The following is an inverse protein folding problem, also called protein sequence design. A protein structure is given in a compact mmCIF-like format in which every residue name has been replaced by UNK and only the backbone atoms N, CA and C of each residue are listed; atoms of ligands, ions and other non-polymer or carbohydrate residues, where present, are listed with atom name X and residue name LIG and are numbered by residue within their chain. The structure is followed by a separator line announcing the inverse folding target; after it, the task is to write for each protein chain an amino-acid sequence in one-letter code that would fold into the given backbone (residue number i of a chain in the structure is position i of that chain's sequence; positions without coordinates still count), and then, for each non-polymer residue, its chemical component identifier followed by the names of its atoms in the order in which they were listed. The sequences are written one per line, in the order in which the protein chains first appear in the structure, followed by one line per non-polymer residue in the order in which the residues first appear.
data_IF_865440773632
#
_entry.id   IF_865440773632
#
_cell.length_a   1.000
_cell.length_b   1.000
_cell.length_c   1.000
_cell.angle_alpha   90.00
_cell.angle_beta   90.00
_cell.angle_gamma   90.00
#
_symmetry.space_group_name_H-M   'P 1'
#
loop_
_entity.id
_entity.type
_entity.pdbx_description
1 polymer ?
#
# COMPACT_ATOMS: atom_id res chain seq x y z
N UNK A 1 -19.44 -9.89 66.48
CA UNK A 1 -20.39 -8.95 66.03
C UNK A 1 -19.40 -7.58 65.74
N UNK A 2 -18.76 -7.63 64.41
CA UNK A 2 -18.07 -6.72 64.08
C UNK A 2 -17.65 -6.12 62.63
N UNK A 3 -18.76 -5.24 62.13
CA UNK A 3 -19.00 -4.45 61.14
C UNK A 3 -18.34 -4.96 59.44
N UNK A 4 -19.08 -5.28 58.58
CA UNK A 4 -18.67 -5.50 57.28
C UNK A 4 -17.62 -4.21 56.47
N UNK A 5 -16.81 -4.60 55.67
CA UNK A 5 -16.41 -3.87 54.59
C UNK A 5 -17.05 -3.42 53.49
N UNK A 6 -17.70 -2.91 53.20
CA UNK A 6 -18.16 -2.35 52.08
C UNK A 6 -16.51 -2.38 50.77
N UNK A 7 -16.82 -3.21 50.01
CA UNK A 7 -16.14 -3.33 48.64
C UNK A 7 -16.62 -2.10 47.65
N UNK A 8 -15.99 -1.22 47.67
CA UNK A 8 -16.26 -0.16 46.54
C UNK A 8 -15.56 -0.35 45.77
N UNK A 9 -16.38 -1.61 44.62
CA UNK A 9 -16.28 -1.82 43.00
C UNK A 9 -16.45 -0.22 42.72
N UNK A 10 -15.45 0.57 42.61
CA UNK A 10 -15.50 1.61 41.36
C UNK A 10 -15.25 1.13 39.85
N UNK A 11 -16.50 1.43 39.68
CA UNK A 11 -16.82 1.44 38.38
C UNK A 11 -15.90 2.31 37.32
N UNK A 12 -14.68 1.94 36.72
CA UNK A 12 -13.78 2.66 36.09
C UNK A 12 -13.96 2.67 34.43
N UNK A 13 -15.33 3.23 34.37
CA UNK A 13 -16.03 2.73 33.20
C UNK A 13 -14.43 3.15 32.11
N UNK A 14 -13.63 2.46 31.69
CA UNK A 14 -13.03 1.98 30.71
C UNK A 14 -13.02 2.91 29.03
N UNK A 15 -13.23 4.28 29.45
CA UNK A 15 -13.43 5.30 28.09
C UNK A 15 -11.88 4.93 27.48
N UNK A 16 -11.86 3.83 26.41
CA UNK A 16 -11.58 3.30 25.18
C UNK A 16 -11.04 5.03 24.71
N UNK A 17 -9.27 4.83 25.09
CA UNK A 17 -8.53 6.13 24.21
C UNK A 17 -8.48 6.48 23.05
N UNK A 18 -9.99 6.72 22.53
CA UNK A 18 -9.63 7.16 20.84
C UNK A 18 -8.81 8.48 20.95
N UNK A 19 -7.78 7.88 20.09
CA UNK A 19 -7.23 9.36 19.32
C UNK A 19 -8.23 10.34 18.98
N UNK A 20 -7.58 11.76 19.22
CA UNK A 20 -8.30 12.55 18.45
C UNK A 20 -8.56 12.39 17.03
N UNK A 21 -9.52 13.36 16.72
CA UNK A 21 -9.77 12.73 15.07
C UNK A 21 -8.90 13.52 14.05
N UNK A 22 -8.20 14.56 14.75
CA UNK A 22 -7.25 14.69 14.01
C UNK A 22 -5.94 13.65 13.12
N UNK A 23 -5.57 12.95 14.31
CA UNK A 23 -4.45 11.93 14.60
C UNK A 23 -4.73 10.93 13.32
N UNK A 24 -6.10 10.63 13.32
CA UNK A 24 -6.52 9.30 12.00
C UNK A 24 -6.89 10.41 10.51
N UNK A 25 -6.95 11.72 10.68
CA UNK A 25 -6.56 11.75 9.37
C UNK A 25 -5.51 12.26 8.66
N UNK A 26 -4.24 12.75 10.02
CA UNK A 26 -3.18 13.09 9.54
C UNK A 26 -2.48 11.46 8.96
N UNK A 27 -2.81 10.55 9.39
CA UNK A 27 -2.57 9.10 9.20
C UNK A 27 -2.89 8.85 7.83
N UNK A 28 -4.37 8.99 7.69
CA UNK A 28 -5.02 8.64 6.09
C UNK A 28 -4.08 9.38 5.18
N UNK A 29 -4.00 10.73 5.33
CA UNK A 29 -3.24 11.75 4.66
C UNK A 29 -1.93 11.37 4.45
N UNK A 30 -1.11 10.86 5.39
CA UNK A 30 0.40 10.02 5.19
C UNK A 30 0.13 9.04 3.94
N UNK A 31 -0.52 8.03 3.84
CA UNK A 31 -1.17 6.84 3.46
C UNK A 31 -1.06 7.36 2.06
N UNK A 32 -2.06 8.11 1.98
CA UNK A 32 -2.59 8.45 0.31
C UNK A 32 -1.43 9.14 -0.23
N UNK A 33 -0.82 9.92 0.45
CA UNK A 33 0.70 10.81 0.21
C UNK A 33 1.76 9.41 -0.74
N UNK A 34 1.82 8.96 -0.06
CA UNK A 34 2.54 7.73 -0.29
C UNK A 34 1.92 6.85 -1.51
N UNK A 35 1.10 6.56 -1.46
CA UNK A 35 -0.25 5.75 -2.52
C UNK A 35 0.53 6.52 -4.08
N UNK A 36 0.10 7.22 -4.12
CA UNK A 36 0.23 8.46 -4.75
C UNK A 36 1.57 8.64 -5.21
N UNK A 37 2.57 8.51 -4.14
CA UNK A 37 3.95 8.38 -4.83
C UNK A 37 4.53 6.78 -5.58
N UNK A 38 4.15 5.97 -4.85
CA UNK A 38 4.24 4.55 -5.16
C UNK A 38 3.41 4.33 -6.70
N UNK A 39 1.98 5.21 -7.34
CA UNK A 39 1.37 5.03 -8.63
C UNK A 39 2.41 5.63 -8.99
N UNK A 40 2.89 6.84 -9.23
CA UNK A 40 3.48 7.92 -9.94
C UNK A 40 5.07 7.01 -10.79
N UNK A 41 5.53 6.49 -9.38
CA UNK A 41 6.48 6.11 -9.82
C UNK A 41 6.28 4.14 -10.63
N UNK A 42 5.07 4.13 -10.22
CA UNK A 42 4.67 2.88 -11.58
C UNK A 42 4.33 3.48 -12.70
N UNK A 43 3.71 4.03 -12.90
CA UNK A 43 3.60 4.77 -14.19
C UNK A 43 4.76 5.27 -14.92
N UNK A 44 5.86 5.73 -14.13
CA UNK A 44 7.06 6.28 -14.65
C UNK A 44 7.62 4.98 -15.46
N UNK A 45 7.47 3.87 -14.71
CA UNK A 45 8.28 2.63 -15.24
C UNK A 45 7.39 2.14 -16.13
N UNK A 46 6.16 2.21 -16.36
CA UNK A 46 5.91 1.63 -17.27
C UNK A 46 5.96 2.56 -18.59
N UNK A 47 5.71 3.85 -18.30
CA UNK A 47 6.13 4.81 -19.86
C UNK A 47 7.49 4.59 -20.59
N UNK A 48 8.22 4.29 -19.48
CA UNK A 48 9.61 3.95 -20.06
C UNK A 48 9.67 2.60 -20.99
N UNK A 49 8.76 1.66 -20.93
CA UNK A 49 8.95 0.80 -21.12
C UNK A 49 8.20 1.14 -23.19
N UNK A 50 6.92 1.66 -23.17
CA UNK A 50 6.32 2.19 -24.19
C UNK A 50 7.12 2.55 -25.19
N UNK A 51 8.27 3.40 -24.23
CA UNK A 51 8.97 4.71 -25.52
C UNK A 51 10.34 3.57 -25.66
N UNK A 52 10.75 2.69 -25.46
CA UNK A 52 11.79 1.35 -25.50
C UNK A 52 10.85 0.45 -26.42
N UNK A 53 9.82 0.29 -26.59
CA UNK A 53 9.79 -0.48 -27.42
C UNK A 53 9.40 -0.11 -28.39
N UNK A 54 8.80 0.99 -28.89
CA UNK A 54 8.56 2.28 -29.90
C UNK A 54 9.84 2.29 -31.04
N UNK A 55 10.89 2.38 -30.48
CA UNK A 55 12.51 2.38 -30.63
C UNK A 55 13.10 1.61 -31.50
N UNK A 56 12.71 0.15 -30.89
CA UNK A 56 13.18 -0.86 -31.64
C UNK A 56 12.42 -1.31 -32.86
N UNK A 57 10.98 -0.74 -33.15
CA UNK A 57 10.38 -0.92 -34.20
C UNK A 57 10.81 0.17 -35.21
N UNK A 58 11.55 1.36 -34.90
CA UNK A 58 11.78 2.26 -36.08
C UNK A 58 13.41 1.95 -36.03
N UNK A 59 14.09 1.96 -36.18
CA UNK A 59 15.44 1.70 -36.38
C UNK A 59 16.15 1.04 -37.28
N UNK A 60 15.45 0.38 -38.30
CA UNK A 60 15.33 -0.46 -39.79
C UNK A 60 15.75 0.69 -40.54
N UNK A 61 16.54 1.91 -41.12
CA UNK A 61 16.62 2.55 -41.79
C UNK A 61 18.12 3.06 -42.05
N UNK A 62 18.50 3.01 -42.84
CA UNK A 62 19.87 3.23 -42.86
C UNK A 62 20.76 4.52 -42.45
N UNK A 63 22.49 4.54 -42.29
CA UNK A 63 22.68 6.13 -41.87
C UNK A 63 23.36 7.34 -42.45
N UNK A 64 23.73 8.02 -41.61
CA UNK A 64 24.37 9.25 -42.49
C UNK A 64 24.39 9.90 -41.46
N UNK A 65 25.52 10.58 -41.34
CA UNK A 65 26.61 11.23 -40.44
C UNK A 65 26.56 12.37 -39.78
N UNK A 66 27.87 12.74 -38.63
CA UNK A 66 28.36 14.07 -38.37
C UNK A 66 27.54 15.10 -37.65
N UNK A 67 28.19 15.31 -36.09
CA UNK A 67 28.49 16.72 -36.00
C UNK A 67 28.36 16.98 -34.86
N UNK A 68 28.94 17.35 -33.94
CA UNK A 68 29.13 18.81 -33.02
C UNK A 68 28.86 18.86 -31.33
N UNK A 69 29.71 18.93 -30.63
CA UNK A 69 29.59 19.18 -28.93
C UNK A 69 28.79 20.43 -29.10
N UNK A 70 28.20 20.67 -27.85
CA UNK A 70 27.82 21.85 -27.11
C UNK A 70 27.37 21.78 -25.82
N UNK A 71 27.65 22.61 -25.26
CA UNK A 71 28.01 22.70 -23.55
C UNK A 71 26.72 23.44 -23.14
N UNK A 72 26.73 23.25 -21.93
CA UNK A 72 25.84 24.31 -20.71
C UNK A 72 24.47 24.22 -21.13
N UNK A 73 23.77 23.68 -19.85
CA UNK A 73 22.31 24.31 -19.69
C UNK A 73 22.27 24.08 -17.89
N UNK A 74 21.76 25.56 -17.38
CA UNK A 74 21.36 25.70 -15.85
C UNK A 74 20.49 24.78 -15.62
N UNK A 75 20.67 24.41 -14.47
CA UNK A 75 19.47 23.48 -13.53
C UNK A 75 18.38 24.78 -12.64
N UNK A 76 17.57 24.79 -13.72
CA UNK A 76 16.68 25.81 -13.36
C UNK A 76 15.37 25.09 -12.40
N UNK A 77 15.97 25.08 -11.16
CA UNK A 77 14.71 24.47 -9.69
C UNK A 77 13.62 25.11 -9.83
N UNK A 78 12.63 25.41 -10.84
CA UNK A 78 11.59 25.76 -10.82
C UNK A 78 10.51 24.67 -10.31
N UNK A 79 9.83 25.14 -8.89
CA UNK A 79 8.88 24.47 -8.33
C UNK A 79 7.52 24.50 -9.39
N UNK A 80 7.32 23.50 -10.61
CA UNK A 80 6.44 22.70 -11.24
C UNK A 80 5.61 21.86 -10.95
N UNK A 81 4.73 22.53 -9.85
CA UNK A 81 3.91 21.47 -9.24
C UNK A 81 2.48 21.45 -10.31
N UNK A 82 2.33 22.70 -11.24
CA UNK A 82 0.79 22.91 -11.49
C UNK A 82 0.61 21.86 -13.05
N UNK A 83 1.31 20.86 -13.67
CA UNK A 83 0.79 20.03 -14.43
C UNK A 83 0.34 18.51 -14.50
N UNK A 84 1.21 18.35 -13.27
CA UNK A 84 0.79 16.54 -12.92
C UNK A 84 -0.72 16.06 -12.71
N UNK A 85 -1.19 15.19 -13.93
CA UNK A 85 -2.41 14.90 -14.22
C UNK A 85 -2.70 13.91 -13.05
N UNK A 86 -4.01 14.84 -11.86
CA UNK A 86 -4.12 14.22 -10.70
C UNK A 86 -4.66 12.92 -11.00
N UNK A 87 -4.01 12.04 -10.34
CA UNK A 87 -3.99 10.38 -10.65
C UNK A 87 -5.45 9.81 -9.69
N UNK A 88 -6.45 9.68 -10.15
CA UNK A 88 -7.82 9.39 -9.40
C UNK A 88 -8.19 8.37 -9.44
N UNK A 89 -7.48 6.96 -9.13
CA UNK A 89 -7.60 5.61 -9.26
C UNK A 89 -7.69 4.72 -9.92
N UNK A 90 -7.99 5.07 -10.95
CA UNK A 90 -8.95 4.42 -12.12
C UNK A 90 -8.06 3.24 -12.61
N UNK A 91 -8.70 1.98 -12.41
CA UNK A 91 -8.05 0.30 -12.31
C UNK A 91 -7.12 0.02 -11.14
N UNK A 92 -7.28 0.80 -10.09
CA UNK A 92 -7.00 0.43 -8.33
C UNK A 92 -8.07 -0.12 -8.07
N UNK A 93 -7.45 -0.89 -7.01
CA UNK A 93 -7.90 -1.90 -6.34
C UNK A 93 -7.35 -1.54 -4.80
N UNK A 94 -7.94 -0.76 -3.84
CA UNK A 94 -7.10 -1.42 -1.95
C UNK A 94 -7.98 -2.05 -1.57
N UNK A 95 -7.32 -2.60 -0.63
CA UNK A 95 -7.30 -3.37 0.36
C UNK A 95 -6.71 -3.28 1.89
N UNK A 96 -7.71 -2.45 2.79
CA UNK A 96 -8.09 -1.95 3.77
C UNK A 96 -7.54 -2.85 5.05
N UNK A 97 -7.07 -3.68 5.16
CA UNK A 97 -6.39 -4.11 6.69
C UNK A 97 -6.44 -3.46 7.84
N UNK A 98 -7.34 -4.01 8.91
CA UNK A 98 -7.97 -3.48 10.13
C UNK A 98 -7.94 -2.65 9.82
N UNK A 99 -8.88 -2.13 9.34
CA UNK A 99 -9.82 -0.66 9.03
C UNK A 99 -10.23 -0.24 10.06
N UNK A 100 -10.77 -0.58 11.11
CA UNK A 100 -11.17 -0.25 12.00
C UNK A 100 -12.94 0.20 11.86
N UNK A 101 -12.88 1.67 11.98
CA UNK A 101 -13.93 2.36 11.36
C UNK A 101 -13.76 2.86 9.69
N UNK A 102 -12.92 2.14 8.72
CA UNK A 102 -12.56 2.25 7.78
C UNK A 102 -12.49 4.17 7.27
N UNK A 103 -12.11 4.78 8.31
CA UNK A 103 -11.48 5.82 7.87
C UNK A 103 -10.74 6.65 6.63
N UNK A 104 -9.77 5.40 6.65
CA UNK A 104 -8.87 5.87 5.69
C UNK A 104 -9.55 4.92 4.45
N UNK A 105 -10.29 3.91 4.20
CA UNK A 105 -11.12 3.69 3.11
C UNK A 105 -11.76 5.02 2.69
N UNK A 106 -12.48 5.45 4.12
CA UNK A 106 -13.54 6.83 3.52
C UNK A 106 -12.57 7.66 2.54
N UNK A 107 -11.34 8.35 3.23
CA UNK A 107 -11.09 9.09 2.77
C UNK A 107 -10.19 9.28 1.03
N UNK A 108 -9.49 7.76 1.46
CA UNK A 108 -9.42 7.15 -0.29
C UNK A 108 -10.73 7.41 -1.21
N UNK A 109 -11.78 6.95 -0.43
CA UNK A 109 -13.28 6.81 -1.46
C UNK A 109 -13.19 8.56 -2.13
N UNK A 110 -12.65 9.72 -1.73
CA UNK A 110 -12.62 10.76 -2.26
C UNK A 110 -11.62 11.44 -2.76
N UNK A 111 -9.94 10.94 -2.19
CA UNK A 111 -9.00 11.25 -3.38
C UNK A 111 -8.95 10.32 -4.06
N UNK A 112 -9.62 9.31 -4.73
CA UNK A 112 -9.10 7.98 -5.76
C UNK A 112 -10.48 8.10 -6.22
N UNK A 113 -11.30 8.81 -6.51
CA UNK A 113 -12.81 8.45 -7.00
C UNK A 113 -13.01 7.74 -8.26
N UNK A 114 -12.30 6.97 -8.85
CA UNK A 114 -12.31 5.69 -10.26
C UNK A 114 -11.65 4.41 -9.05
N UNK A 115 -10.99 4.37 -7.47
CA UNK A 115 -10.86 3.19 -7.19
C UNK A 115 -11.89 2.47 -6.86
N UNK A 116 -11.77 1.22 -6.50
CA UNK A 116 -12.65 0.29 -5.99
C UNK A 116 -11.71 -0.09 -4.25
N UNK A 117 -12.63 0.11 -3.39
CA UNK A 117 -12.47 0.01 -1.76
C UNK A 117 -12.74 -1.35 -1.01
N UNK A 118 -11.85 -2.01 -0.29
CA UNK A 118 -12.25 -3.15 0.17
C UNK A 118 -11.67 -2.88 1.43
N UNK A 119 -12.27 -2.60 2.92
CA UNK A 119 -12.09 -2.09 4.11
C UNK A 119 -12.31 -3.44 4.86
N UNK A 120 -11.37 -4.42 5.80
CA UNK A 120 -11.18 -5.37 6.15
C UNK A 120 -10.97 -5.44 7.59
N UNK A 121 -12.06 -5.89 8.55
CA UNK A 121 -11.88 -6.17 10.08
C UNK A 121 -12.31 -6.95 10.59
N UNK A 122 -12.42 -7.66 11.91
CA UNK A 122 -12.76 -8.47 12.21
C UNK A 122 -13.59 -7.91 13.35
N UNK A 123 -13.85 -7.02 13.58
CA UNK A 123 -15.08 -6.82 14.92
C UNK A 123 -16.42 -6.44 14.03
N UNK A 124 -17.52 -7.06 14.20
CA UNK A 124 -18.62 -7.26 13.58
C UNK A 124 -19.43 -6.28 14.39
N UNK A 125 -18.97 -5.84 15.00
CA UNK A 125 -19.63 -4.65 16.20
C UNK A 125 -19.40 -3.23 15.77
N UNK A 126 -18.36 -2.82 14.78
CA UNK A 126 -18.44 -1.14 14.30
C UNK A 126 -19.43 -0.61 13.62
N UNK A 127 -19.76 0.34 13.76
CA UNK A 127 -21.11 1.32 13.08
C UNK A 127 -20.21 1.71 12.21
N UNK A 128 -20.90 0.99 10.28
CA UNK A 128 -20.36 1.37 9.07
C UNK A 128 -21.19 2.20 8.43
N UNK A 129 -22.15 2.77 8.86
CA UNK A 129 -23.44 3.75 8.56
C UNK A 129 -22.71 5.06 7.54
N UNK A 130 -21.41 5.43 7.88
CA UNK A 130 -21.13 6.30 7.37
C UNK A 130 -20.17 5.78 5.95
N UNK A 131 -20.09 4.48 5.79
CA UNK A 131 -19.50 3.68 4.14
C UNK A 131 -20.55 3.14 3.46
N UNK A 132 -21.80 3.01 4.47
CA UNK A 132 -23.08 2.08 3.62
C UNK A 132 -23.59 3.07 1.97
N UNK A 133 -23.28 4.24 2.14
CA UNK A 133 -23.61 5.21 1.18
C UNK A 133 -22.29 5.57 -0.13
N UNK A 134 -21.30 4.68 0.12
CA UNK A 134 -19.99 5.11 -0.46
C UNK A 134 -20.03 3.81 -1.21
N UNK A 135 -20.68 3.71 -2.72
CA UNK A 135 -20.55 2.44 -3.60
C UNK A 135 -19.07 1.81 -4.19
N UNK A 136 -17.95 2.80 -3.92
CA UNK A 136 -16.85 2.19 -4.04
C UNK A 136 -16.29 1.78 -2.79
N UNK A 137 -16.63 1.58 -1.60
CA UNK A 137 -16.15 1.56 -0.32
C UNK A 137 -17.27 -0.07 -0.01
N UNK A 138 -16.53 -1.34 0.26
CA UNK A 138 -17.10 -2.58 0.65
C UNK A 138 -16.33 -2.74 1.89
N UNK A 139 -17.38 -3.51 2.84
CA UNK A 139 -17.09 -4.20 3.80
C UNK A 139 -16.28 -5.18 3.66
N UNK A 140 -15.36 -6.07 4.41
CA UNK A 140 -15.42 -7.29 4.25
C UNK A 140 -15.35 -7.63 5.81
N UNK A 141 -15.94 -8.51 6.79
CA UNK A 141 -15.79 -9.00 7.84
C UNK A 141 -14.58 -9.96 7.68
N UNK A 142 -13.32 -10.06 8.37
CA UNK A 142 -12.64 -11.28 8.19
C UNK A 142 -11.81 -11.14 9.37
N UNK A 143 -11.21 -12.06 9.86
CA UNK A 143 -9.99 -12.27 10.40
C UNK A 143 -9.14 -12.74 9.70
N UNK A 144 -7.85 -11.45 9.53
CA UNK A 144 -6.65 -11.58 8.42
C UNK A 144 -5.44 -13.14 9.00
N UNK A 145 -5.76 -13.44 10.23
CA UNK A 145 -4.74 -14.30 10.55
C UNK A 145 -5.13 -15.83 10.12
N UNK A 146 -6.85 -15.76 9.72
CA UNK A 146 -6.78 -17.46 9.36
C UNK A 146 -6.56 -17.55 7.84
N UNK A 147 -6.36 -18.63 7.59
CA UNK A 147 -5.81 -19.38 6.53
C UNK A 147 -7.01 -18.80 5.15
N UNK A 148 -7.97 -19.14 5.79
CA UNK A 148 -9.35 -18.72 5.38
C UNK A 148 -9.02 -17.15 4.12
N UNK A 149 -8.76 -16.45 5.00
CA UNK A 149 -8.46 -14.88 4.75
C UNK A 149 -7.54 -14.93 3.13
N UNK A 150 -6.14 -15.42 3.29
CA UNK A 150 -5.12 -15.80 2.06
C UNK A 150 -5.95 -16.36 0.69
N UNK A 151 -6.60 -17.34 1.35
CA UNK A 151 -7.40 -17.71 -0.42
C UNK A 151 -8.54 -16.86 -0.92
N UNK A 152 -9.13 -16.28 0.15
CA UNK A 152 -10.57 -14.95 -0.55
C UNK A 152 -9.48 -13.86 -0.91
N UNK A 153 -8.44 -13.28 -0.57
CA UNK A 153 -7.51 -12.77 -0.74
C UNK A 153 -6.66 -12.64 -2.11
N UNK A 154 -6.42 -13.99 -2.29
CA UNK A 154 -5.74 -14.25 -3.81
C UNK A 154 -7.19 -14.41 -4.75
N UNK A 155 -8.16 -15.14 -4.53
CA UNK A 155 -9.30 -14.96 -5.36
C UNK A 155 -9.90 -13.73 -5.35
N UNK A 156 -10.02 -12.66 -4.85
CA UNK A 156 -10.39 -11.17 -4.92
C UNK A 156 -9.01 -10.34 -5.73
N UNK A 157 -8.01 -10.95 -5.59
CA UNK A 157 -6.68 -9.87 -6.39
C UNK A 157 -6.72 -10.48 -7.64
N UNK A 158 -6.89 -11.75 -8.08
CA UNK A 158 -6.92 -12.36 -9.68
C UNK A 158 -8.05 -11.72 -9.93
N UNK A 159 -9.44 -12.11 -9.49
CA UNK A 159 -10.71 -11.56 -10.04
C UNK A 159 -10.91 -10.37 -10.62
N UNK A 160 -10.17 -9.43 -9.58
CA UNK A 160 -10.02 -7.78 -10.13
C UNK A 160 -8.90 -7.46 -11.37
N UNK A 161 -7.55 -8.44 -11.29
CA UNK A 161 -6.95 -8.25 -12.30
C UNK A 161 -7.44 -9.14 -14.05
N UNK A 162 -8.17 -10.08 -13.60
CA UNK A 162 -8.72 -10.84 -14.85
C UNK A 162 -10.19 -10.10 -15.12
N UNK A 163 -10.81 -9.19 -14.80
CA UNK A 163 -12.38 -8.55 -15.48
C UNK A 163 -11.48 -8.28 -16.70
N UNK A 164 -12.16 -8.48 -17.92
CA UNK A 164 -12.06 -7.89 -18.99
C UNK A 164 -12.46 -6.49 -19.05
N UNK A 165 -11.91 -5.44 -20.09
CA UNK A 165 -12.52 -4.43 -20.26
C UNK A 165 -13.59 -4.92 -21.07
N UNK A 166 -14.51 -5.24 -20.91
CA UNK A 166 -15.90 -5.47 -22.01
C UNK A 166 -15.73 -4.55 -22.51
N UNK A 167 -15.34 -4.81 -24.45
CA UNK A 167 -15.40 -3.68 -25.25
C UNK A 167 -16.67 -3.47 -24.99
N UNK A 168 -17.14 -1.98 -24.57
CA UNK A 168 -18.69 -1.72 -25.26
C UNK A 168 -18.62 -1.20 -26.63
N UNK A 169 -18.65 -2.24 -27.14
CA UNK A 169 -19.19 -2.17 -28.45
C UNK A 169 -20.43 -1.78 -29.12
N UNK A 170 -20.62 -1.22 -28.77
CA UNK A 170 -21.63 0.35 -30.04
C UNK A 170 -20.79 1.41 -30.75
N UNK A 171 -20.46 0.31 -31.58
CA UNK A 171 -19.79 1.43 -33.05
C UNK A 171 -20.39 1.05 -34.35
N UNK A 172 -21.71 2.01 -34.59
CA UNK A 172 -21.96 2.19 -35.92
C UNK A 172 -20.85 2.11 -37.02
N UNK A 173 -21.17 0.88 -38.06
CA UNK A 173 -20.23 1.53 -39.43
C UNK A 173 -19.90 2.31 -40.11
N UNK A 174 -18.42 2.83 -40.46
CA UNK A 174 -17.86 3.81 -41.48
C UNK A 174 -17.38 5.14 -40.58
N UNK A 175 -16.46 5.19 -39.80
CA UNK A 175 -15.80 5.95 -39.50
C UNK A 175 -14.50 5.71 -39.52
N UNK A 176 -13.61 6.42 -40.07
CA UNK A 176 -11.79 5.79 -40.13
C UNK A 176 -11.55 6.23 -38.42
N UNK A 177 -10.88 5.43 -38.21
CA UNK A 177 -10.37 5.27 -36.53
C UNK A 177 -8.95 6.31 -36.75
N UNK A 178 -9.66 7.72 -36.01
CA UNK A 178 -8.70 8.38 -35.49
C UNK A 178 -7.99 7.63 -34.13
N UNK A 179 -6.97 8.12 -34.16
CA UNK A 179 -6.37 7.50 -32.78
C UNK A 179 -7.11 8.63 -31.70
N UNK A 180 -7.84 8.28 -31.09
CA UNK A 180 -8.26 8.99 -30.03
C UNK A 180 -7.74 8.37 -28.81
N UNK A 181 -8.06 9.41 -27.98
CA UNK A 181 -7.67 8.59 -26.55
C UNK A 181 -8.19 7.29 -25.82
N UNK A 182 -6.95 6.59 -25.55
CA UNK A 182 -8.11 5.43 -25.09
C UNK A 182 -8.93 5.06 -23.89
N UNK A 183 -10.17 4.70 -24.48
CA UNK A 183 -11.07 5.16 -23.86
C UNK A 183 -11.05 4.23 -21.94
N UNK A 184 -11.33 5.11 -21.28
CA UNK A 184 -11.36 5.00 -19.49
C UNK A 184 -11.36 3.23 -19.18
N UNK A 185 -12.02 2.63 -20.13
CA UNK A 185 -11.71 1.30 -19.80
C UNK A 185 -10.49 0.34 -19.34
N UNK A 186 -9.34 0.72 -20.24
CA UNK A 186 -8.29 0.15 -20.65
C UNK A 186 -7.39 0.14 -19.64
N UNK A 187 -7.77 0.96 -19.05
CA UNK A 187 -6.27 1.49 -17.65
C UNK A 187 -5.88 0.40 -16.97
N UNK A 188 -4.25 0.25 -16.76
CA UNK A 188 -4.23 -1.13 -16.16
C UNK A 188 -4.29 -1.09 -14.92
N UNK A 189 -4.95 -2.47 -14.25
CA UNK A 189 -5.06 -3.09 -13.05
C UNK A 189 -4.39 -3.43 -12.21
N UNK A 190 -4.47 -3.00 -10.90
CA UNK A 190 -3.32 -2.88 -9.63
C UNK A 190 -4.04 -3.08 -8.59
N UNK A 191 -3.19 -3.84 -7.39
CA UNK A 191 -3.89 -3.93 -6.04
C UNK A 191 -3.29 -3.54 -5.16
N UNK A 192 -3.23 -2.72 -4.41
CA UNK A 192 -2.51 -1.91 -3.14
C UNK A 192 -3.16 -2.29 -1.87
N UNK A 193 -2.22 -2.81 -1.34
CA UNK A 193 -2.89 -3.30 -0.19
C UNK A 193 -2.01 -2.37 1.32
N UNK A 194 -3.09 -2.37 1.96
CA UNK A 194 -3.00 -0.71 2.99
C UNK A 194 -3.30 -1.54 4.29
N UNK A 195 -2.36 -1.05 5.56
CA UNK A 195 -2.70 -1.36 6.70
C UNK A 195 -2.26 -0.44 8.09
N UNK A 196 -3.25 0.48 7.90
CA UNK A 196 -3.14 1.34 9.50
C UNK A 196 -3.40 0.93 10.83
N UNK A 197 -2.81 0.94 11.44
CA UNK A 197 -3.06 -0.05 12.74
C UNK A 197 -2.30 -0.69 13.35
N UNK A 198 -2.13 -1.77 11.83
CA UNK A 198 -1.84 -2.86 12.48
C UNK A 198 -0.79 -3.27 13.83
N UNK A 199 -1.10 -4.31 14.29
CA UNK A 199 -1.22 -4.51 15.82
C UNK A 199 -0.36 -5.54 15.81
N UNK A 200 1.02 -5.47 15.96
CA UNK A 200 1.85 -6.99 16.10
C UNK A 200 2.11 -7.94 15.38
N UNK A 201 1.41 -9.21 15.46
CA UNK A 201 1.84 -10.32 14.44
C UNK A 201 0.81 -9.99 13.13
N UNK A 202 -0.21 -9.04 13.07
CA UNK A 202 -1.11 -8.65 12.39
C UNK A 202 -0.30 -7.63 11.06
N UNK A 203 0.64 -7.36 11.37
CA UNK A 203 1.39 -6.39 10.52
C UNK A 203 2.63 -7.50 9.75
N UNK A 204 2.86 -8.66 10.73
CA UNK A 204 3.18 -9.78 10.08
C UNK A 204 2.78 -10.76 8.85
N UNK A 205 1.55 -10.84 9.16
CA UNK A 205 0.25 -11.48 8.50
C UNK A 205 0.78 -10.34 6.87
N UNK A 206 0.71 -9.61 7.37
CA UNK A 206 -0.02 -8.39 6.14
C UNK A 206 0.95 -8.73 4.88
N UNK A 207 2.33 -8.63 5.71
CA UNK A 207 3.71 -8.45 4.55
C UNK A 207 3.24 -10.24 4.57
N UNK A 208 3.11 -10.98 4.84
CA UNK A 208 3.24 -12.83 4.50
C UNK A 208 2.59 -12.57 3.23
N UNK A 209 1.03 -12.18 3.53
CA UNK A 209 0.41 -11.74 2.14
C UNK A 209 0.77 -10.93 1.24
N UNK A 210 1.34 -10.44 1.41
CA UNK A 210 1.67 -9.23 0.46
C UNK A 210 3.16 -10.20 -0.47
N UNK A 211 3.71 -10.92 0.54
CA UNK A 211 4.93 -11.82 -0.04
C UNK A 211 4.49 -12.81 -1.05
N UNK A 212 3.65 -13.66 -0.82
CA UNK A 212 2.71 -14.48 -1.40
C UNK A 212 1.68 -14.32 -2.40
N UNK A 213 1.06 -12.93 -2.46
CA UNK A 213 0.37 -12.64 -3.78
C UNK A 213 1.07 -11.59 -4.95
N UNK A 214 1.72 -12.51 -5.79
CA UNK A 214 2.21 -10.90 -6.68
C UNK A 214 1.68 -10.44 -7.31
N UNK A 215 0.59 -10.38 -7.59
CA UNK A 215 -1.05 -9.63 -7.96
C UNK A 215 -0.94 -8.43 -7.05
N UNK A 216 -0.99 -7.87 -5.86
CA UNK A 216 -0.60 -7.05 -5.32
C UNK A 216 0.73 -5.97 -5.46
N UNK A 217 0.90 -5.40 -5.91
CA UNK A 217 2.04 -4.26 -6.28
C UNK A 217 2.20 -3.26 -5.29
N UNK A 218 1.24 -2.86 -4.33
CA UNK A 218 2.07 -2.22 -3.59
C UNK A 218 1.53 -2.43 -2.01
N UNK A 219 2.43 -2.17 -0.75
CA UNK A 219 2.07 -2.01 -0.12
C UNK A 219 2.41 -1.07 0.96
N UNK A 220 1.74 -0.75 2.03
CA UNK A 220 1.42 0.77 2.90
C UNK A 220 1.50 -0.23 4.15
N UNK A 221 2.17 0.24 5.01
CA UNK A 221 1.90 -0.28 6.76
C UNK A 221 1.96 1.02 7.47
N UNK A 222 1.54 0.88 8.64
CA UNK A 222 1.87 2.24 9.53
C UNK A 222 1.53 1.18 10.77
N UNK A 223 2.26 0.22 11.27
CA UNK A 223 2.08 -0.93 12.73
C UNK A 223 2.05 0.20 13.56
N UNK A 224 0.91 -0.52 14.51
CA UNK A 224 0.91 0.66 16.23
C UNK A 224 1.66 0.01 17.39
N UNK A 225 0.94 -1.26 17.26
CA UNK A 225 1.88 -2.17 18.64
C UNK A 225 2.84 -2.91 18.33
N UNK A 226 3.72 -2.97 19.09
CA UNK A 226 4.54 -3.89 19.35
C UNK A 226 4.15 -5.79 19.55
N UNK A 227 4.15 -6.23 19.07
CA UNK A 227 4.20 -7.82 19.48
C UNK A 227 4.23 -7.91 21.09
N UNK A 228 3.18 -8.78 21.44
CA UNK A 228 3.20 -9.32 23.11
C UNK A 228 4.66 -9.92 23.33
N UNK A 229 4.55 -9.98 24.78
CA UNK A 229 5.88 -10.20 25.38
C UNK A 229 6.37 -12.40 24.76
N UNK A 230 5.21 -12.76 24.65
CA UNK A 230 5.28 -14.10 24.31
C UNK A 230 5.52 -14.39 22.36
N UNK A 231 5.08 -12.84 21.90
CA UNK A 231 5.34 -13.43 20.75
C UNK A 231 6.88 -12.54 20.01
N UNK A 232 7.84 -12.78 20.79
CA UNK A 232 8.89 -12.16 20.85
C UNK A 232 9.27 -10.11 21.02
N UNK A 233 8.02 -9.44 21.48
CA UNK A 233 8.30 -8.55 22.02
C UNK A 233 9.40 -8.19 23.32
N UNK A 234 9.01 -9.50 24.26
CA UNK A 234 10.24 -9.34 25.38
C UNK A 234 11.52 -8.87 24.68
N UNK A 235 12.55 -9.63 23.39
CA UNK A 235 13.93 -9.19 23.10
C UNK A 235 13.59 -8.11 22.50
N UNK A 236 12.16 -7.77 21.91
CA UNK A 236 12.70 -6.11 21.38
C UNK A 236 13.23 -5.15 22.12
N UNK A 237 12.55 -5.09 23.42
CA UNK A 237 12.31 -4.46 23.96
C UNK A 237 13.91 -4.21 25.36
N UNK A 238 14.16 -5.47 25.47
CA UNK A 238 15.87 -5.82 26.20
C UNK A 238 16.45 -5.58 24.83
N UNK A 239 16.65 -5.94 23.43
CA UNK A 239 17.60 -5.30 22.68
C UNK A 239 17.31 -3.72 22.81
N UNK A 240 16.34 -2.94 22.83
CA UNK A 240 16.42 -1.30 22.63
C UNK A 240 17.42 -1.24 23.94
N UNK A 241 17.27 -1.65 24.86
CA UNK A 241 17.69 -1.02 26.41
C UNK A 241 18.87 -1.59 25.88
N UNK A 242 19.59 -2.42 25.69
CA UNK A 242 20.90 -2.91 25.07
C UNK A 242 21.57 -1.69 24.12
N UNK A 243 20.82 -0.98 23.16
CA UNK A 243 21.42 0.29 22.16
C UNK A 243 21.40 1.54 22.22
N UNK A 244 21.15 1.73 24.01
CA UNK A 244 21.24 2.70 24.97
C UNK A 244 20.82 3.82 23.84
N UNK A 245 19.55 3.82 23.11
CA UNK A 245 19.02 5.47 22.34
C UNK A 245 18.90 5.20 21.09
N UNK A 246 19.94 4.21 20.63
CA UNK A 246 19.69 4.20 18.83
C UNK A 246 19.13 3.91 18.29
N UNK A 247 17.87 2.58 18.76
CA UNK A 247 16.79 2.69 18.30
C UNK A 247 15.85 2.60 19.12
N UNK A 248 14.69 2.82 19.18
CA UNK A 248 13.57 2.38 20.10
C UNK A 248 13.04 0.99 19.95
N UNK A 249 12.29 0.07 21.03
CA UNK A 249 11.53 -1.16 20.83
C UNK A 249 10.32 -0.86 19.39
N UNK A 250 10.13 0.19 19.58
CA UNK A 250 9.12 0.45 18.53
C UNK A 250 10.08 0.57 16.75
N UNK A 251 10.80 1.49 16.52
CA UNK A 251 11.76 1.09 15.47
C UNK A 251 11.96 -0.11 15.25
N UNK A 252 12.91 -0.86 16.12
CA UNK A 252 13.32 -2.32 16.31
C UNK A 252 12.21 -3.33 15.67
N UNK A 253 10.78 -2.86 16.03
CA UNK A 253 9.68 -3.72 15.39
C UNK A 253 9.56 -3.11 14.05
N UNK A 254 9.82 -2.02 13.68
CA UNK A 254 8.95 -1.71 12.07
C UNK A 254 9.96 -2.02 11.27
N UNK A 255 11.87 -2.03 11.93
CA UNK A 255 12.54 -2.76 11.26
C UNK A 255 12.32 -4.27 11.05
N UNK A 256 12.16 -5.14 12.21
CA UNK A 256 11.90 -6.60 11.58
C UNK A 256 10.47 -6.40 10.76
N UNK A 257 9.58 -6.21 10.62
CA UNK A 257 8.43 -6.24 9.67
C UNK A 257 9.08 -5.83 8.33
N UNK A 258 9.61 -4.98 8.33
CA UNK A 258 10.29 -4.24 7.26
C UNK A 258 11.20 -5.33 6.35
N UNK A 259 11.84 -6.18 7.01
CA UNK A 259 13.25 -7.28 6.71
C UNK A 259 12.40 -8.72 6.62
N UNK A 260 10.92 -8.61 6.79
CA UNK A 260 10.04 -10.04 6.07
C UNK A 260 9.63 -9.72 4.65
N UNK A 261 10.01 -8.43 4.13
CA UNK A 261 9.40 -7.96 2.68
C UNK A 261 10.43 -9.10 1.68
N UNK A 262 10.26 -9.83 1.04
CA UNK A 262 10.76 -10.68 0.05
C UNK A 262 11.15 -9.38 -0.79
N UNK A 263 12.91 -8.90 -0.92
CA UNK A 263 13.58 -8.07 -1.53
C UNK A 263 14.24 -8.59 -3.04
N UNK A 264 13.32 -9.88 -3.19
CA UNK A 264 13.98 -10.05 -4.57
C UNK A 264 12.70 -9.88 -5.41
N UNK A 265 11.45 -9.38 -5.03
CA UNK A 265 10.45 -9.43 -5.83
C UNK A 265 10.06 -7.77 -5.44
N UNK A 266 10.30 -7.16 -4.65
CA UNK A 266 9.89 -5.90 -3.73
C UNK A 266 11.09 -4.69 -3.67
N UNK A 267 10.97 -4.02 -4.26
CA UNK A 267 11.49 -2.46 -3.29
C UNK A 267 11.29 -2.31 -1.99
N UNK A 268 12.02 -2.13 -1.65
CA UNK A 268 10.96 -1.69 -0.11
C UNK A 268 11.31 -0.16 0.80
N UNK A 269 10.70 0.37 1.44
CA UNK A 269 11.61 1.60 2.43
C UNK A 269 10.88 1.49 3.23
N UNK A 270 11.26 2.70 4.33
CA UNK A 270 11.09 3.29 5.69
C UNK A 270 10.51 4.64 5.86
N UNK A 271 9.44 5.18 5.95
CA UNK A 271 9.68 6.49 6.00
C UNK A 271 8.87 7.25 7.48
N UNK A 272 9.16 7.89 7.95
CA UNK A 272 8.75 8.80 9.03
C UNK A 272 8.20 9.65 8.60
N UNK A 273 6.99 10.13 9.52
CA UNK A 273 6.16 10.73 9.07
C UNK A 273 6.59 12.48 10.51
N UNK A 274 7.41 13.04 10.34
CA UNK A 274 7.03 14.12 11.75
C UNK A 274 6.08 14.72 12.10
N UNK A 275 4.98 14.89 10.93
CA UNK A 275 3.62 15.58 11.56
C UNK A 275 2.42 14.69 12.36
N UNK A 276 2.84 12.96 12.21
CA UNK A 276 2.42 12.00 12.41
C UNK A 276 2.19 12.23 14.13
N UNK A 277 0.95 13.23 14.77
CA UNK A 277 0.95 13.06 16.22
C UNK A 277 0.66 12.01 16.52
N UNK A 278 1.60 10.58 17.21
CA UNK A 278 0.91 9.92 18.10
C UNK A 278 0.61 10.75 19.62
N UNK A 279 -0.42 10.50 20.39
CA UNK A 279 -0.90 11.22 21.30
C UNK A 279 -0.27 10.83 22.24
N UNK A 280 0.76 11.66 22.90
CA UNK A 280 1.90 11.27 23.98
C UNK A 280 1.16 11.46 24.84
N UNK A 281 0.58 10.10 25.49
CA UNK A 281 1.06 10.34 27.44
C UNK A 281 2.22 11.04 27.34
N UNK A 282 2.09 12.51 27.92
CA UNK A 282 3.08 13.52 28.57
C UNK A 282 3.93 12.23 29.31
N UNK A 283 5.30 12.05 28.80
CA UNK A 283 6.49 10.89 29.08
C UNK A 283 6.63 10.01 28.11
N UNK A 284 5.42 9.69 26.73
CA UNK A 284 6.03 8.27 25.96
C UNK A 284 7.09 9.49 25.37
N UNK A 285 8.52 8.62 25.00
CA UNK A 285 9.72 9.09 24.63
C UNK A 285 10.07 8.40 22.85
N UNK A 286 9.19 7.78 22.33
CA UNK A 286 9.28 7.63 20.96
C UNK A 286 7.55 7.76 20.23
N UNK A 287 7.83 8.70 19.16
CA UNK A 287 6.68 8.71 18.47
C UNK A 287 6.62 7.68 17.23
N UNK A 288 5.19 6.79 17.23
CA UNK A 288 4.73 5.61 16.40
C UNK A 288 4.39 6.57 14.86
N UNK A 289 5.59 7.00 14.40
CA UNK A 289 5.17 7.41 13.31
C UNK A 289 5.99 6.96 11.37
N UNK A 290 6.30 5.54 11.76
CA UNK A 290 7.05 4.90 10.69
C UNK A 290 6.07 4.37 9.83
N UNK A 291 6.07 4.68 8.63
CA UNK A 291 5.74 3.89 7.59
C UNK A 291 6.45 2.72 7.04
N UNK A 292 6.02 1.89 6.63
CA UNK A 292 6.81 0.75 5.92
C UNK A 292 6.04 0.67 4.39
N UNK A 293 6.59 0.48 3.37
CA UNK A 293 6.00 0.91 2.22
C UNK A 293 6.74 -0.28 1.44
N UNK A 294 6.17 -1.13 0.00
CA UNK A 294 7.04 -1.81 -1.00
C UNK A 294 6.21 -1.95 -1.68
N UNK A 295 6.84 -1.86 -2.93
CA UNK A 295 6.99 -1.58 -4.80
C UNK A 295 7.03 -2.89 -5.03
N UNK A 296 6.15 -4.03 -5.94
CA UNK A 296 6.75 -4.70 -6.41
C UNK A 296 7.60 -4.41 -7.78
N UNK A 297 8.86 -5.36 -7.78
CA UNK A 297 10.19 -5.00 -9.03
C UNK A 297 8.99 -5.34 -10.34
N UNK A 298 9.45 -4.42 -11.57
CA UNK A 298 9.16 -4.85 -12.66
C UNK A 298 9.13 -5.94 -13.26
N UNK A 299 8.59 -7.28 -13.60
CA UNK A 299 8.68 -8.66 -13.76
C UNK A 299 10.36 -9.35 -14.43
N UNK A 300 10.75 -8.05 -15.43
CA UNK A 300 11.90 -7.94 -16.39
C UNK A 300 13.20 -7.76 -15.46
N UNK A 301 13.29 -7.54 -14.18
CA UNK A 301 14.04 -7.16 -13.28
C UNK A 301 14.29 -8.06 -12.33
N UNK A 302 13.36 -9.65 -12.40
CA UNK A 302 13.50 -10.88 -11.55
C UNK A 302 14.58 -11.08 -12.14
N UNK A 303 15.80 -10.89 -11.57
CA UNK A 303 16.80 -11.62 -11.94
C UNK A 303 17.12 -13.02 -11.61
N UNK A 304 16.61 -14.28 -12.68
CA UNK A 304 16.64 -15.36 -12.41
C UNK A 304 18.28 -15.71 -12.36
N UNK A 305 18.23 -16.84 -11.48
CA UNK A 305 20.01 -16.81 -11.68
C UNK A 305 19.80 -17.79 -12.86
N UNK A 306 21.46 -17.47 -13.43
CA UNK A 306 21.49 -17.96 -14.96
C UNK A 306 21.49 -19.44 -14.75
N UNK A 307 20.54 -20.43 -15.15
CA UNK A 307 20.03 -21.98 -14.80
C UNK A 307 18.55 -22.32 -14.70
N UNK A 308 17.83 -21.43 -14.65
CA UNK A 308 16.19 -21.84 -14.73
C UNK A 308 15.94 -21.34 -15.55
N UNK A 309 15.60 -22.75 -16.33
CA UNK A 309 15.13 -23.28 -17.84
C UNK A 309 13.65 -22.40 -18.14
N UNK A 310 13.38 -21.65 -18.58
CA UNK A 310 12.26 -21.41 -19.63
C UNK A 310 10.62 -21.98 -19.14
N UNK A 311 9.93 -21.82 -18.77
CA UNK A 311 8.24 -21.64 -18.99
C UNK A 311 7.61 -20.10 -18.99
N UNK A 312 7.58 -20.31 -20.73
CA UNK A 312 7.02 -19.04 -21.01
C UNK A 312 5.45 -18.89 -20.69
N UNK A 313 4.80 -17.97 -19.78
CA UNK A 313 3.82 -17.57 -20.04
C UNK A 313 4.05 -15.90 -19.66
N UNK A 314 3.85 -15.25 -20.48
CA UNK A 314 4.06 -13.82 -19.93
C UNK A 314 2.94 -13.04 -19.25
N UNK A 315 1.87 -13.95 -19.09
CA UNK A 315 0.86 -13.48 -17.28
C UNK A 315 1.37 -14.09 -16.47
N UNK A 316 2.18 -12.77 -15.37
CA UNK A 316 3.03 -13.35 -14.16
C UNK A 316 3.81 -14.52 -14.30
N UNK A 317 5.02 -14.46 -13.80
CA UNK A 317 6.10 -15.75 -13.96
C UNK A 317 5.59 -15.99 -12.27
N UNK A 318 4.37 -17.13 -12.11
CA UNK A 318 4.10 -18.48 -11.20
C UNK A 318 5.81 -18.32 -10.31
N UNK A 319 7.16 -18.09 -10.79
CA UNK A 319 8.19 -18.36 -9.97
C UNK A 319 9.03 -17.25 -8.96
N UNK A 320 8.30 -16.49 -9.31
CA UNK A 320 8.30 -15.38 -8.20
C UNK A 320 7.35 -14.91 -7.60
#
# INVERSE_FOLDING_TARGET
SRSGRKSSTSLRVLFSRTPPPTAYLSQAFAVINLIRRIVGEMKKAQAGRWNSASKIVGDRKEGGGGGEEGAGGEENGGDDEDGAEKFDGRGMLVIDLCSGKAITATMMNFVFPKSRIIAIDKDHRMCMSHISHLERVQYHFADITEPAFGAWLNKTVQSHLKLKTTPTTTIAPNTNPSPSPSTPEDAPRFVVMVGVHLCGTLSEVAVKEFNRNPGIRALVLCPCCMPKKNDGGLRLTTLARRLKYAASAYQLWCWTVFHQIDRKQASSDLLQDPHMITTKKAGAKHAKNTFIYARRLPSSKCRTRPGDSKQNDPVFCERC
#
